data_IF_759932190534
#
_entry.id   IF_759932190534
#
_cell.length_a   1.000
_cell.length_b   1.000
_cell.length_c   1.000
_cell.angle_alpha   90.00
_cell.angle_beta   90.00
_cell.angle_gamma   90.00
#
_symmetry.space_group_name_H-M   'P 1'
#
loop_
_entity.id
_entity.type
_entity.pdbx_description
1 polymer ?
#
# COMPACT_ATOMS: atom_id res chain seq x y z
N UNK A 1 -19.69 -18.83 5.65
CA UNK A 1 -19.82 -17.75 6.58
C UNK A 1 -18.99 -16.38 6.33
N UNK A 2 -19.66 -15.50 6.10
CA UNK A 2 -19.58 -14.14 5.73
C UNK A 2 -18.86 -13.50 6.76
N UNK A 3 -18.07 -13.05 7.01
CA UNK A 3 -16.78 -12.22 7.49
C UNK A 3 -16.94 -10.58 7.35
N UNK A 4 -17.18 -10.07 8.27
CA UNK A 4 -17.45 -8.42 8.07
C UNK A 4 -16.08 -8.07 9.34
N UNK A 5 -15.37 -8.59 9.76
CA UNK A 5 -14.30 -8.40 10.81
C UNK A 5 -13.22 -8.85 10.53
N UNK A 6 -11.97 -8.28 10.31
CA UNK A 6 -10.60 -9.22 10.51
C UNK A 6 -10.54 -9.97 11.67
N UNK A 7 -10.63 -9.83 12.74
CA UNK A 7 -10.22 -10.90 13.73
C UNK A 7 -11.27 -12.37 13.76
N UNK A 8 -12.57 -11.98 13.82
CA UNK A 8 -13.48 -13.30 13.69
C UNK A 8 -12.75 -14.17 12.37
N UNK A 9 -12.67 -13.49 11.29
CA UNK A 9 -11.93 -14.44 9.82
C UNK A 9 -10.59 -14.84 10.15
N UNK A 10 -9.77 -13.88 10.70
CA UNK A 10 -8.36 -14.58 11.19
C UNK A 10 -8.26 -16.00 12.40
N UNK A 11 -9.52 -15.57 13.51
CA UNK A 11 -9.44 -17.27 13.97
C UNK A 11 -9.68 -18.02 13.37
N UNK A 12 -11.31 -18.16 12.56
CA UNK A 12 -11.69 -19.04 11.69
C UNK A 12 -10.77 -19.74 10.36
N UNK A 13 -9.72 -18.96 9.91
CA UNK A 13 -9.27 -19.07 8.91
C UNK A 13 -7.46 -19.86 9.49
N UNK A 14 -7.17 -19.83 11.20
CA UNK A 14 -6.72 -20.47 11.24
C UNK A 14 -6.89 -21.74 11.93
N UNK A 15 -8.08 -21.96 12.41
CA UNK A 15 -8.83 -23.15 12.77
C UNK A 15 -9.18 -23.65 11.41
N UNK A 16 -9.24 -23.34 10.26
CA UNK A 16 -9.49 -24.04 9.29
C UNK A 16 -8.31 -24.96 8.86
N UNK A 17 -7.40 -23.75 8.83
CA UNK A 17 -5.59 -24.70 8.71
C UNK A 17 -5.70 -24.26 6.93
N UNK A 18 -4.58 -25.04 6.82
CA UNK A 18 -4.05 -25.45 5.25
C UNK A 18 -3.20 -26.06 4.61
N UNK A 19 -3.49 -26.59 3.66
CA UNK A 19 -2.67 -27.65 3.16
C UNK A 19 -1.25 -27.27 3.37
N UNK A 20 -0.12 -28.44 3.22
CA UNK A 20 1.17 -28.22 2.78
C UNK A 20 1.32 -27.91 1.17
N UNK A 21 2.30 -27.25 1.13
CA UNK A 21 2.99 -26.80 0.01
C UNK A 21 3.10 -28.19 -1.01
N UNK A 22 2.64 -27.41 -2.36
CA UNK A 22 2.68 -28.39 -3.61
C UNK A 22 4.05 -29.30 -3.82
N UNK A 23 4.25 -30.67 -3.98
CA UNK A 23 5.29 -30.96 -4.34
C UNK A 23 5.61 -31.13 -6.14
N UNK A 24 6.46 -30.74 -6.32
CA UNK A 24 7.35 -30.53 -7.38
C UNK A 24 7.11 -32.06 -8.09
N UNK A 25 6.35 -32.09 -8.84
CA UNK A 25 5.88 -33.59 -10.00
C UNK A 25 7.49 -33.84 -10.68
N UNK A 26 7.57 -35.64 -10.25
CA UNK A 26 8.63 -36.25 -11.23
C UNK A 26 8.59 -35.69 -12.74
N UNK A 27 7.68 -35.91 -13.50
CA UNK A 27 7.19 -36.08 -14.63
C UNK A 27 6.36 -34.91 -15.02
N UNK A 28 6.57 -34.29 -15.60
CA UNK A 28 5.42 -33.35 -16.33
C UNK A 28 5.58 -33.60 -17.83
N UNK A 29 4.11 -34.24 -18.15
CA UNK A 29 4.17 -34.08 -19.23
C UNK A 29 3.71 -32.75 -20.43
N UNK A 30 5.03 -32.21 -21.16
CA UNK A 30 4.49 -30.75 -21.31
C UNK A 30 4.03 -30.94 -22.87
N UNK A 31 3.40 -29.75 -23.40
CA UNK A 31 2.82 -29.80 -24.63
C UNK A 31 3.99 -29.42 -25.22
N UNK A 32 3.92 -29.27 -26.56
CA UNK A 32 4.74 -28.46 -27.05
C UNK A 32 4.53 -27.34 -27.66
N UNK A 33 4.99 -26.14 -27.32
CA UNK A 33 4.56 -24.85 -27.75
C UNK A 33 4.85 -24.98 -29.01
N UNK A 34 3.32 -24.44 -29.55
CA UNK A 34 3.44 -23.67 -31.13
C UNK A 34 3.46 -22.66 -31.68
N UNK A 35 3.85 -22.53 -32.59
CA UNK A 35 4.97 -20.99 -33.12
C UNK A 35 4.23 -19.85 -33.11
N UNK A 36 3.12 -19.86 -32.97
CA UNK A 36 2.51 -18.23 -32.98
C UNK A 36 2.64 -18.34 -31.35
N UNK A 37 3.22 -18.91 -30.25
CA UNK A 37 3.07 -18.69 -29.17
C UNK A 37 4.46 -18.13 -28.34
N UNK A 38 5.35 -18.13 -29.66
CA UNK A 38 6.28 -17.06 -29.62
C UNK A 38 6.42 -15.71 -29.58
N UNK A 39 5.77 -15.12 -29.83
CA UNK A 39 5.53 -13.48 -30.44
C UNK A 39 5.00 -13.30 -29.25
N UNK A 40 5.66 -12.90 -28.01
CA UNK A 40 5.02 -11.88 -26.64
C UNK A 40 5.58 -10.35 -27.18
N UNK A 41 4.37 -9.13 -27.24
CA UNK A 41 5.55 -7.99 -27.25
C UNK A 41 6.23 -7.57 -26.12
N UNK A 42 7.26 -7.04 -26.57
CA UNK A 42 8.13 -6.13 -25.71
C UNK A 42 7.80 -5.16 -25.24
N UNK A 43 7.62 -5.33 -23.93
CA UNK A 43 7.45 -3.79 -23.53
C UNK A 43 9.04 -3.17 -23.04
N UNK A 44 8.49 -2.27 -23.38
CA UNK A 44 10.20 -0.83 -22.76
C UNK A 44 9.67 -0.25 -21.58
N UNK A 45 10.17 -0.61 -20.49
CA UNK A 45 10.78 0.01 -18.95
C UNK A 45 10.48 1.39 -19.51
N UNK A 46 9.79 1.92 -18.77
CA UNK A 46 10.50 3.73 -18.30
C UNK A 46 11.90 4.18 -17.91
N UNK A 47 12.41 4.97 -18.52
CA UNK A 47 13.93 5.08 -17.83
C UNK A 47 14.22 5.24 -16.59
N UNK A 48 14.99 4.58 -16.15
CA UNK A 48 15.17 4.29 -14.72
C UNK A 48 14.35 3.61 -13.59
N UNK A 49 13.06 3.21 -14.53
CA UNK A 49 12.27 2.37 -13.81
C UNK A 49 12.95 1.50 -12.87
N UNK A 50 13.02 1.04 -11.68
CA UNK A 50 13.58 -0.17 -10.60
C UNK A 50 12.37 -1.02 -10.49
N UNK A 51 11.61 -2.25 -10.96
CA UNK A 51 10.82 -3.08 -10.67
C UNK A 51 11.29 -4.61 -10.11
N UNK A 52 10.70 -5.02 -9.24
CA UNK A 52 10.71 -6.03 -8.82
C UNK A 52 11.08 -7.58 -9.98
N UNK A 53 12.38 -8.05 -9.89
CA UNK A 53 12.78 -8.50 -10.81
C UNK A 53 11.20 -10.23 -10.78
N UNK A 54 10.83 -10.45 -11.97
CA UNK A 54 9.97 -11.51 -11.76
C UNK A 54 10.62 -13.02 -12.19
N UNK A 55 9.80 -13.68 -11.60
CA UNK A 55 9.40 -15.30 -11.88
C UNK A 55 10.05 -15.96 -9.95
N UNK A 56 9.55 -17.53 -10.47
CA UNK A 56 9.94 -18.35 -9.27
C UNK A 56 10.86 -18.29 -8.54
N UNK A 57 12.62 -18.28 -9.08
CA UNK A 57 13.70 -18.15 -8.82
C UNK A 57 13.78 -16.65 -8.04
N UNK A 58 13.50 -15.88 -8.40
CA UNK A 58 13.32 -14.06 -7.90
C UNK A 58 12.35 -13.96 -6.32
N UNK A 59 11.68 -14.73 -6.36
CA UNK A 59 10.29 -15.10 -5.48
C UNK A 59 11.42 -15.70 -4.19
N UNK A 60 11.72 -16.37 -4.82
CA UNK A 60 12.57 -17.65 -3.54
C UNK A 60 13.81 -17.27 -3.25
N UNK A 61 14.38 -16.57 -3.78
CA UNK A 61 15.55 -15.14 -3.64
C UNK A 61 15.15 -14.66 -2.61
N UNK A 62 14.30 -13.78 -3.01
CA UNK A 62 13.65 -12.66 -2.11
C UNK A 62 12.93 -13.22 -0.87
N UNK A 63 12.33 -14.03 -1.00
CA UNK A 63 11.98 -14.87 0.23
C UNK A 63 13.14 -15.37 1.40
N UNK A 64 13.96 -15.92 0.86
CA UNK A 64 14.75 -16.62 1.52
C UNK A 64 15.93 -15.18 2.32
N UNK A 65 16.02 -14.52 1.53
CA UNK A 65 16.49 -12.96 1.39
C UNK A 65 16.04 -12.19 2.94
N UNK A 66 14.61 -12.12 3.13
CA UNK A 66 13.77 -11.45 3.84
C UNK A 66 13.80 -12.67 5.45
N UNK A 67 13.84 -14.16 5.42
CA UNK A 67 13.80 -14.43 6.10
C UNK A 67 15.10 -14.58 7.24
N UNK A 68 16.29 -14.33 6.42
CA UNK A 68 17.75 -14.01 7.19
C UNK A 68 17.77 -12.65 7.53
N UNK A 69 17.16 -11.72 6.99
CA UNK A 69 17.42 -10.20 7.48
C UNK A 69 16.48 -9.50 8.11
N UNK A 70 15.01 -9.77 7.84
CA UNK A 70 14.01 -8.83 9.01
C UNK A 70 13.06 -9.62 9.10
N UNK A 71 12.39 -11.11 8.65
CA UNK A 71 11.37 -11.90 9.40
C UNK A 71 11.38 -11.74 11.07
N UNK A 72 12.07 -12.11 11.67
CA UNK A 72 12.52 -12.11 12.94
C UNK A 72 12.22 -10.97 13.93
N UNK A 73 12.48 -9.64 12.94
CA UNK A 73 11.73 -8.39 13.67
C UNK A 73 10.62 -7.84 13.13
N UNK A 74 9.97 -8.36 12.07
CA UNK A 74 8.94 -7.85 11.10
C UNK A 74 8.26 -7.03 12.03
N UNK A 75 7.62 -7.40 12.82
CA UNK A 75 6.54 -7.07 13.85
C UNK A 75 7.07 -5.13 14.15
N UNK A 76 8.05 -4.76 13.97
CA UNK A 76 8.83 -3.78 14.32
C UNK A 76 9.05 -3.13 12.77
N UNK A 77 9.56 -3.94 12.62
CA UNK A 77 10.30 -3.22 11.08
C UNK A 77 9.70 -3.05 9.84
N UNK A 78 8.47 -3.90 10.02
CA UNK A 78 6.88 -3.21 9.35
C UNK A 78 6.95 -2.33 8.92
N UNK A 79 7.02 -1.00 9.71
CA UNK A 79 6.46 0.32 9.81
C UNK A 79 7.24 0.66 9.31
N UNK A 80 8.91 0.70 9.26
CA UNK A 80 10.05 1.77 8.91
C UNK A 80 9.94 1.60 7.73
N UNK A 81 9.80 2.94 6.42
CA UNK A 81 9.73 3.17 5.31
C UNK A 81 11.29 2.96 4.82
N UNK A 82 11.98 3.99 5.37
CA UNK A 82 13.38 3.67 5.18
C UNK A 82 13.83 2.68 5.16
N UNK A 83 13.97 1.61 5.70
CA UNK A 83 14.76 0.53 5.91
C UNK A 83 13.91 -1.09 4.73
N UNK A 84 14.64 -1.90 4.64
CA UNK A 84 14.26 -3.01 3.71
C UNK A 84 13.91 -4.07 4.53
N UNK A 85 12.93 -3.54 5.89
CA UNK A 85 12.17 -4.22 7.06
C UNK A 85 10.50 -5.04 5.87
N UNK A 86 10.73 -4.99 4.75
CA UNK A 86 9.34 -6.18 4.31
C UNK A 86 9.50 -6.79 3.41
N UNK A 87 8.91 -8.25 3.54
CA UNK A 87 8.68 -9.21 2.23
C UNK A 87 9.32 -8.48 0.41
N UNK A 88 8.27 -7.80 0.46
CA UNK A 88 8.27 -7.50 -0.83
C UNK A 88 7.28 -8.53 -1.58
N UNK A 89 6.89 -9.51 -1.10
CA UNK A 89 6.41 -10.88 -1.89
C UNK A 89 5.28 -10.05 -2.31
N UNK A 90 4.38 -9.51 -2.44
CA UNK A 90 2.99 -8.95 -2.78
C UNK A 90 2.89 -9.18 -4.41
N UNK A 91 4.02 -8.91 -5.48
CA UNK A 91 4.36 -8.76 -6.65
C UNK A 91 4.26 -10.34 -7.17
N UNK A 92 4.75 -11.39 -6.75
CA UNK A 92 5.58 -12.66 -6.88
C UNK A 92 4.11 -13.26 -5.76
N UNK A 93 3.27 -13.07 -4.97
CA UNK A 93 2.00 -13.64 -4.99
C UNK A 93 0.89 -13.46 -5.79
N UNK A 94 1.09 -12.22 -6.02
CA UNK A 94 -0.14 -11.57 -7.25
C UNK A 94 0.14 -12.33 -8.46
N UNK A 95 1.14 -12.60 -9.04
CA UNK A 95 1.56 -13.58 -10.44
C UNK A 95 1.46 -14.64 -10.12
N UNK A 96 1.72 -15.05 -9.26
CA UNK A 96 1.24 -16.72 -8.81
C UNK A 96 2.86 -17.08 -8.62
N UNK A 97 3.86 -16.42 -9.07
CA UNK A 97 4.94 -17.13 -8.72
C UNK A 97 5.70 -17.79 -7.78
N UNK A 98 5.38 -17.55 -6.30
CA UNK A 98 5.34 -18.08 -5.17
C UNK A 98 3.79 -18.56 -4.57
N UNK A 99 3.43 -19.68 -4.01
CA UNK A 99 1.99 -19.99 -3.50
C UNK A 99 2.03 -19.35 -1.83
N UNK A 100 0.89 -19.20 -1.21
CA UNK A 100 1.03 -18.34 -0.14
C UNK A 100 1.35 -19.53 0.95
N UNK A 101 1.15 -20.62 1.04
CA UNK A 101 1.38 -21.73 1.64
C UNK A 101 3.07 -22.37 1.53
N UNK A 102 3.88 -21.92 0.95
CA UNK A 102 5.43 -21.88 0.94
C UNK A 102 5.79 -21.11 1.88
N UNK A 103 5.01 -19.96 1.93
CA UNK A 103 5.34 -18.87 3.00
C UNK A 103 4.82 -19.47 4.37
N UNK A 104 4.24 -19.82 4.59
CA UNK A 104 3.13 -20.11 6.10
C UNK A 104 3.97 -21.67 5.97
N UNK A 105 4.82 -22.05 5.80
CA UNK A 105 4.88 -23.29 5.83
C UNK A 105 6.01 -23.40 6.67
N UNK A 106 7.28 -21.93 6.45
CA UNK A 106 8.41 -21.98 7.02
C UNK A 106 8.58 -21.05 8.34
N UNK A 107 6.68 -20.62 8.61
CA UNK A 107 6.87 -19.83 9.87
C UNK A 107 7.09 -20.66 11.42
N UNK A 108 7.15 -19.93 12.09
CA UNK A 108 7.61 -21.04 13.68
C UNK A 108 6.61 -20.07 14.62
N UNK A 109 6.18 -19.29 14.64
CA UNK A 109 4.78 -18.84 15.66
C UNK A 109 5.21 -17.98 16.72
N UNK A 110 6.62 -17.40 16.48
CA UNK A 110 6.96 -15.91 17.25
C UNK A 110 5.91 -14.94 16.75
N UNK A 111 6.24 -13.86 17.25
CA UNK A 111 5.32 -12.28 17.36
C UNK A 111 5.39 -12.21 16.35
N UNK A 112 7.08 -12.12 15.63
CA UNK A 112 7.38 -11.19 14.37
C UNK A 112 6.59 -12.27 13.20
N UNK A 113 6.80 -13.94 12.95
CA UNK A 113 6.13 -13.93 12.49
C UNK A 113 4.84 -14.64 12.14
N UNK A 114 4.03 -14.39 13.31
CA UNK A 114 2.50 -14.30 13.32
C UNK A 114 2.60 -13.07 12.78
N UNK A 115 2.62 -11.76 13.19
CA UNK A 115 2.76 -10.62 12.46
C UNK A 115 2.94 -11.03 11.08
N UNK A 116 3.33 -11.18 10.25
CA UNK A 116 3.48 -11.49 8.74
C UNK A 116 3.00 -12.76 8.73
N UNK A 117 2.26 -14.01 9.29
CA UNK A 117 1.20 -14.48 8.80
C UNK A 117 -0.22 -13.91 8.64
N UNK A 118 -0.46 -12.78 9.66
CA UNK A 118 -1.54 -12.31 9.43
C UNK A 118 -1.65 -11.02 8.18
N UNK A 119 -0.90 -10.77 7.99
CA UNK A 119 -0.75 -10.09 6.21
C UNK A 119 -0.93 -11.30 5.25
N UNK A 120 -0.65 -12.20 5.82
CA UNK A 120 -1.31 -13.32 4.27
C UNK A 120 -2.55 -13.70 4.29
N UNK A 121 -2.92 -13.70 5.76
CA UNK A 121 -4.81 -13.89 5.97
C UNK A 121 -5.00 -12.30 5.50
N UNK A 122 -4.74 -11.11 5.63
CA UNK A 122 -5.20 -10.25 5.08
C UNK A 122 -6.09 -9.90 3.76
N UNK A 123 -4.52 -10.43 2.75
CA UNK A 123 -4.89 -11.10 1.20
C UNK A 123 -6.16 -12.06 1.20
N UNK A 124 -6.47 -12.94 2.30
CA UNK A 124 -7.62 -13.99 1.92
C UNK A 124 -9.28 -13.09 2.61
N UNK A 125 -8.42 -12.44 2.98
CA UNK A 125 -9.23 -11.82 4.17
C UNK A 125 -10.42 -10.75 2.76
N UNK A 126 -9.60 -10.05 2.15
CA UNK A 126 -10.41 -8.66 1.06
C UNK A 126 -10.69 -9.68 -0.09
N UNK A 127 -10.24 -10.99 -0.61
CA UNK A 127 -10.96 -11.81 -1.52
C UNK A 127 -12.11 -12.25 -1.12
N UNK A 128 -12.11 -12.57 0.29
CA UNK A 128 -13.33 -13.08 0.64
C UNK A 128 -14.82 -12.22 0.72
N UNK A 129 -14.17 -10.89 1.30
CA UNK A 129 -14.90 -9.50 1.41
C UNK A 129 -15.72 -8.89 -0.35
N UNK A 130 -14.61 -9.55 -1.39
CA UNK A 130 -15.00 -9.34 -2.57
C UNK A 130 -15.65 -10.02 -2.86
N UNK A 131 -15.75 -11.48 -2.78
CA UNK A 131 -16.27 -12.41 -3.51
C UNK A 131 -17.96 -12.17 -3.06
N UNK A 132 -17.97 -11.62 -2.03
CA UNK A 132 -19.64 -11.86 -0.97
C UNK A 132 -20.00 -9.90 -1.75
N UNK A 133 -19.33 -9.39 -1.59
CA UNK A 133 -19.29 -7.98 -2.25
C UNK A 133 -19.43 -7.30 -3.83
N UNK A 134 -19.36 -7.84 -4.47
CA UNK A 134 -18.41 -7.69 -5.86
C UNK A 134 -18.97 -6.66 -6.55
N UNK A 135 -19.58 -5.74 -6.30
CA UNK A 135 -19.85 -4.43 -6.19
C UNK A 135 -18.78 -3.12 -5.62
N UNK A 136 -18.75 -3.62 -4.47
CA UNK A 136 -17.33 -2.79 -3.74
C UNK A 136 -15.73 -2.62 -4.54
N UNK A 137 -15.68 -3.53 -5.64
CA UNK A 137 -14.71 -3.17 -6.34
C UNK A 137 -14.58 -1.49 -6.71
N UNK A 138 -15.52 -1.38 -7.40
CA UNK A 138 -15.83 0.25 -7.50
C UNK A 138 -16.69 1.52 -6.79
N UNK A 139 -17.26 0.72 -5.88
CA UNK A 139 -18.40 1.35 -5.37
C UNK A 139 -18.58 1.40 -3.59
N UNK A 140 -19.06 1.49 -3.23
CA UNK A 140 -18.92 2.13 -1.41
C UNK A 140 -19.42 1.18 -0.88
N UNK A 141 -18.54 -0.23 0.34
CA UNK A 141 -18.75 -1.06 0.78
C UNK A 141 -19.83 -0.28 1.89
N UNK A 142 -19.80 1.03 2.38
CA UNK A 142 -20.68 1.46 3.21
C UNK A 142 -21.06 2.58 2.57
N UNK A 143 -22.16 2.33 2.24
CA UNK A 143 -23.16 3.05 1.02
C UNK A 143 -23.21 4.46 1.49
N UNK A 144 -23.63 4.85 2.64
CA UNK A 144 -23.62 6.52 2.63
C UNK A 144 -22.55 7.34 2.79
N UNK A 145 -21.70 6.75 2.28
CA UNK A 145 -20.32 7.53 1.88
C UNK A 145 -20.27 8.29 0.58
N UNK A 146 -21.52 7.27 -0.50
CA UNK A 146 -21.78 8.00 -2.09
C UNK A 146 -21.99 9.43 -1.66
N UNK A 147 -22.93 9.59 -0.13
CA UNK A 147 -23.32 10.94 -0.13
C UNK A 147 -22.55 12.12 0.58
N UNK A 148 -21.35 11.72 0.22
CA UNK A 148 -20.03 12.60 1.24
C UNK A 148 -19.96 13.70 0.39
N UNK A 149 -19.52 14.83 0.86
CA UNK A 149 -19.28 15.80 -0.44
C UNK A 149 -18.03 15.49 -0.88
N UNK A 150 -17.40 15.53 -1.87
CA UNK A 150 -16.40 15.50 -2.41
C UNK A 150 -16.20 16.31 -3.39
N UNK A 151 -14.80 17.16 -3.65
CA UNK A 151 -13.93 17.69 -4.12
C UNK A 151 -13.72 17.25 -5.96
N UNK A 152 -14.22 18.25 -6.97
CA UNK A 152 -13.74 17.64 -8.17
C UNK A 152 -12.02 17.27 -8.57
N UNK A 153 -11.65 16.31 -8.96
CA UNK A 153 -10.37 16.04 -9.31
C UNK A 153 -9.57 17.61 -10.44
N UNK A 154 -8.71 17.65 -9.84
CA UNK A 154 -8.22 19.03 -10.57
C UNK A 154 -6.44 19.07 -10.44
N UNK A 155 -5.94 20.24 -10.19
CA UNK A 155 -4.56 20.78 -9.76
C UNK A 155 -4.24 19.66 -9.03
N UNK A 156 -5.15 19.49 -7.49
CA UNK A 156 -4.64 18.70 -6.29
C UNK A 156 -3.98 17.76 -6.45
N UNK A 157 -5.10 17.03 -7.50
CA UNK A 157 -4.96 15.44 -7.80
C UNK A 157 -3.90 15.41 -8.38
N UNK A 158 -3.11 16.07 -9.30
CA UNK A 158 -2.14 16.14 -9.93
C UNK A 158 -1.04 16.01 -9.51
N UNK A 159 -1.17 17.57 -9.08
CA UNK A 159 0.15 17.15 -7.27
C UNK A 159 0.21 16.02 -6.79
N UNK A 160 -0.44 15.44 -5.69
CA UNK A 160 -0.93 14.05 -5.03
C UNK A 160 -0.08 12.98 -6.50
N UNK A 161 -0.49 12.79 -7.41
CA UNK A 161 -0.36 12.18 -8.51
C UNK A 161 1.63 11.93 -8.96
N UNK A 162 1.90 13.20 -9.11
CA UNK A 162 3.18 13.78 -8.91
C UNK A 162 4.47 13.63 -7.82
N UNK A 163 4.15 13.19 -6.97
CA UNK A 163 4.60 13.72 -5.69
C UNK A 163 5.06 14.94 -5.32
N UNK A 164 4.30 16.17 -5.78
CA UNK A 164 4.36 17.31 -5.69
C UNK A 164 3.60 17.94 -4.53
N UNK A 165 2.77 17.40 -3.25
CA UNK A 165 2.04 17.71 -2.36
C UNK A 165 2.50 19.47 -1.32
N UNK A 166 4.26 19.03 -1.58
CA UNK A 166 4.30 20.19 -0.74
C UNK A 166 4.90 19.38 1.09
N UNK A 167 3.73 17.65 1.05
CA UNK A 167 4.12 16.76 2.34
C UNK A 167 5.18 16.05 2.18
N UNK A 168 6.22 16.21 2.75
CA UNK A 168 7.64 15.38 2.28
C UNK A 168 7.21 14.11 2.24
N UNK A 169 6.65 12.99 3.14
CA UNK A 169 6.50 11.59 3.71
C UNK A 169 5.46 11.14 2.45
N UNK A 170 4.46 11.97 2.05
CA UNK A 170 3.54 11.72 1.06
C UNK A 170 4.19 12.44 -0.60
N UNK A 171 4.76 12.85 -0.92
CA UNK A 171 5.61 12.78 -1.82
C UNK A 171 6.84 11.85 -2.13
N UNK A 172 7.88 11.38 -0.98
CA UNK A 172 8.81 10.39 -1.28
C UNK A 172 7.66 8.95 -1.61
N UNK A 173 6.58 9.07 -1.00
CA UNK A 173 5.98 7.70 -1.41
C UNK A 173 5.11 7.56 -2.42
N UNK A 174 4.62 8.64 -3.55
CA UNK A 174 3.94 8.80 -4.30
C UNK A 174 5.34 8.76 -5.19
N UNK A 175 6.42 9.67 -5.04
CA UNK A 175 7.48 9.27 -6.14
C UNK A 175 7.97 8.02 -5.94
N UNK A 176 8.15 7.51 -4.72
CA UNK A 176 8.36 5.71 -5.25
C UNK A 176 7.69 4.84 -5.74
N UNK A 177 6.28 4.95 -5.68
CA UNK A 177 5.44 4.39 -7.03
C UNK A 177 5.52 4.74 -8.58
N UNK A 178 6.22 5.77 -8.29
CA UNK A 178 6.33 5.95 -10.15
C UNK A 178 7.99 5.53 -10.19
N UNK A 179 8.81 5.82 -9.78
CA UNK A 179 10.20 4.93 -10.14
C UNK A 179 10.13 3.52 -9.78
N UNK A 180 9.35 2.64 -8.46
CA UNK A 180 9.51 1.56 -8.47
C UNK A 180 8.26 -0.03 -8.78
N UNK A 181 7.47 1.10 -9.28
CA UNK A 181 5.92 0.42 -9.74
C UNK A 181 5.31 -0.46 -8.36
N UNK A 182 6.14 0.04 -7.12
CA UNK A 182 5.85 -0.38 -5.63
C UNK A 182 5.59 0.48 -4.90
N UNK A 183 4.99 0.83 -3.90
CA UNK A 183 4.83 1.53 -2.19
C UNK A 183 4.66 0.67 -0.98
N UNK A 184 5.22 1.04 0.24
CA UNK A 184 5.64 0.64 1.06
C UNK A 184 4.08 0.59 1.88
N UNK A 185 3.79 -0.18 2.65
CA UNK A 185 2.32 -0.54 3.13
C UNK A 185 2.41 0.80 3.81
N UNK A 186 2.84 1.12 4.95
CA UNK A 186 2.58 1.92 5.68
C UNK A 186 2.59 3.19 4.63
N UNK A 187 2.89 3.78 3.99
CA UNK A 187 3.02 4.97 2.64
C UNK A 187 1.47 4.85 2.17
N UNK A 188 0.99 3.65 1.50
CA UNK A 188 0.55 3.35 0.48
C UNK A 188 -1.25 3.99 1.63
N UNK A 189 -1.33 4.09 3.32
CA UNK A 189 -1.89 4.43 4.03
C UNK A 189 -2.18 5.68 4.15
N UNK A 190 -0.95 6.61 4.06
CA UNK A 190 -0.70 7.39 4.37
C UNK A 190 -0.97 8.49 3.22
N UNK A 191 -0.78 8.31 1.91
CA UNK A 191 -1.02 9.13 0.69
C UNK A 191 -2.58 8.53 0.02
N UNK A 192 -3.33 7.57 0.73
CA UNK A 192 -4.23 7.05 0.33
C UNK A 192 -5.72 8.08 1.62
N UNK A 193 -4.90 8.14 2.66
CA UNK A 193 -5.44 9.15 3.75
C UNK A 193 -5.38 11.07 3.15
N UNK A 194 -4.40 11.01 3.37
CA UNK A 194 -4.35 12.21 2.19
C UNK A 194 -5.25 12.62 0.68
N UNK A 195 -5.10 12.14 0.18
CA UNK A 195 -5.94 12.11 -0.93
C UNK A 195 -7.97 12.45 -0.29
N UNK A 196 -8.54 11.75 0.26
CA UNK A 196 -9.46 11.26 0.58
C UNK A 196 -9.74 12.38 1.68
N UNK A 197 -9.08 12.48 2.55
CA UNK A 197 -9.25 13.33 3.61
C UNK A 197 -8.65 14.93 4.04
N UNK A 198 -7.67 14.75 3.07
CA UNK A 198 -6.69 16.66 2.86
C UNK A 198 -7.36 16.85 1.77
N UNK A 199 -7.23 16.22 0.71
CA UNK A 199 -8.04 16.83 -0.83
C UNK A 199 -9.53 16.49 -0.86
N UNK A 200 -9.87 15.81 -0.39
CA UNK A 200 -11.63 15.61 -0.38
C UNK A 200 -11.93 14.90 -1.45
N UNK A 201 -10.44 14.04 -2.45
CA UNK A 201 -10.89 13.17 -3.60
C UNK A 201 -11.39 12.04 -3.46
N UNK A 202 -12.53 11.40 -3.74
CA UNK A 202 -13.44 10.54 -4.21
C UNK A 202 -12.00 8.77 -4.12
N UNK A 203 -12.17 8.09 -3.28
CA UNK A 203 -10.96 6.84 -3.09
C UNK A 203 -10.62 6.71 -4.54
N UNK A 204 -12.08 6.33 -5.41
CA UNK A 204 -11.83 5.52 -6.63
C UNK A 204 -10.52 6.14 -7.75
N UNK A 205 -10.38 7.64 -7.78
CA UNK A 205 -9.31 8.26 -8.27
C UNK A 205 -8.13 7.79 -7.71
N UNK A 206 -7.77 7.35 -7.00
CA UNK A 206 -6.22 6.91 -5.91
C UNK A 206 -6.39 5.79 -6.48
N UNK A 207 -7.26 5.15 -5.91
CA UNK A 207 -7.37 3.15 -6.41
C UNK A 207 -7.08 2.67 -7.83
N UNK A 208 -7.70 3.63 -9.23
CA UNK A 208 -7.02 3.59 -10.35
C UNK A 208 -5.90 3.87 -10.46
N UNK A 209 -5.56 4.70 -10.07
CA UNK A 209 -3.58 5.66 -10.14
C UNK A 209 -3.04 4.34 -9.96
N UNK A 210 -3.26 3.62 -8.47
CA UNK A 210 -2.38 2.61 -8.30
C UNK A 210 -2.59 1.80 -9.19
N UNK A 211 -3.94 1.00 -9.88
CA UNK A 211 -3.59 -0.20 -10.92
C UNK A 211 -3.04 -0.26 -12.00
N UNK A 212 -2.99 1.47 -12.18
CA UNK A 212 -2.06 1.31 -13.48
C UNK A 212 -0.47 1.52 -13.35
N UNK A 213 -0.53 1.75 -11.79
CA UNK A 213 1.21 1.94 -11.48
C UNK A 213 1.74 0.40 -10.67
N UNK A 214 1.06 0.10 -9.74
CA UNK A 214 0.92 -1.15 -8.80
C UNK A 214 1.58 -2.69 -9.89
N UNK A 215 2.76 -2.47 -9.80
CA UNK A 215 3.21 -3.98 -9.93
C UNK A 215 2.94 -5.01 -9.43
N UNK A 216 2.14 -4.98 -7.76
CA UNK A 216 1.67 -6.08 -7.51
C UNK A 216 -0.17 -5.72 -6.95
N UNK A 217 -0.52 -4.73 -7.90
CA UNK A 217 -1.86 -4.73 -7.92
C UNK A 217 -2.74 -5.74 -7.72
N UNK A 218 -3.68 -5.69 -7.01
CA UNK A 218 -4.88 -6.68 -6.88
C UNK A 218 -6.17 -6.08 -6.44
N UNK A 219 -7.19 -6.21 -7.09
CA UNK A 219 -8.10 -6.04 -6.97
C UNK A 219 -8.91 -5.86 -5.48
N UNK A 220 -9.01 -7.03 -4.94
CA UNK A 220 -9.14 -7.02 -3.69
C UNK A 220 -8.74 -6.39 -2.46
N UNK A 221 -7.22 -6.43 -3.04
CA UNK A 221 -6.48 -5.16 -1.89
C UNK A 221 -6.30 -4.29 -1.91
N UNK A 222 -6.39 -3.67 -3.43
CA UNK A 222 -6.40 -2.21 -3.38
C UNK A 222 -8.33 -1.81 -3.14
N UNK A 223 -8.84 -2.60 -3.82
CA UNK A 223 -10.13 -1.77 -3.56
C UNK A 223 -10.49 -1.32 -1.76
N UNK A 224 -10.55 -2.48 -1.31
CA UNK A 224 -11.09 -2.74 0.38
C UNK A 224 -9.81 -1.89 1.28
N UNK A 225 -8.30 -1.71 0.54
CA UNK A 225 -7.44 -1.03 1.72
C UNK A 225 -7.65 0.27 1.23
N UNK A 226 -7.83 0.81 -0.17
CA UNK A 226 -8.59 2.45 0.11
C UNK A 226 -9.58 2.75 1.13
N UNK A 227 -10.81 1.81 0.54
CA UNK A 227 -12.02 1.87 1.41
C UNK A 227 -12.16 1.95 3.04
N UNK A 228 -11.01 1.01 3.80
CA UNK A 228 -10.37 1.00 5.21
C UNK A 228 -9.88 1.97 5.59
N UNK A 229 -9.05 2.70 4.63
CA UNK A 229 -7.95 4.35 4.55
C UNK A 229 -9.26 5.50 4.63
N UNK A 230 -10.14 5.09 3.88
CA UNK A 230 -11.08 6.12 3.72
C UNK A 230 -12.46 6.31 4.78
N UNK A 231 -12.44 5.08 5.00
CA UNK A 231 -12.91 5.07 6.64
C UNK A 231 -14.74 4.21 5.87
N UNK A 232 -14.83 3.83 4.83
CA UNK A 232 -16.24 2.93 4.28
C UNK A 232 -16.12 2.21 3.87
N UNK A 233 -14.90 1.48 4.37
CA UNK A 233 -14.73 0.11 4.30
C UNK A 233 -14.76 -1.26 5.19
N UNK A 234 -14.71 -2.74 4.75
CA UNK A 234 -14.92 -3.40 5.99
C UNK A 234 -13.94 -3.63 7.09
N UNK A 235 -14.41 -3.67 8.31
CA UNK A 235 -13.30 -3.45 9.66
C UNK A 235 -12.63 -2.03 9.42
N UNK A 236 -13.24 -1.44 8.99
CA UNK A 236 -12.57 0.21 9.02
C UNK A 236 -12.67 0.54 10.48
N UNK A 237 -12.05 0.99 10.67
CA UNK A 237 -11.40 1.82 12.45
C UNK A 237 -12.84 2.63 13.05
N UNK A 238 -13.31 1.67 14.11
CA UNK A 238 -14.44 2.63 14.67
C UNK A 238 -14.25 4.10 15.01
N UNK A 239 -12.73 4.67 14.30
CA UNK A 239 -12.99 6.20 14.69
C UNK A 239 -12.59 6.68 13.34
N UNK A 240 -13.14 7.58 12.77
CA UNK A 240 -12.63 8.07 11.47
C UNK A 240 -11.30 8.89 11.44
N UNK A 241 -10.03 7.91 10.91
CA UNK A 241 -9.03 8.67 11.48
C UNK A 241 -8.79 9.29 10.22
N UNK A 242 -8.17 10.85 10.39
CA UNK A 242 -7.68 11.55 9.67
C UNK A 242 -5.99 10.92 10.03
N UNK A 243 -4.98 10.79 8.77
CA UNK A 243 -3.30 10.66 9.46
C UNK A 243 -2.46 11.93 9.65
N UNK A 244 -2.11 12.58 10.46
CA UNK A 244 -1.20 13.85 9.90
C UNK A 244 -0.13 13.34 9.21
N UNK A 245 -0.15 13.27 8.17
CA UNK A 245 1.51 12.98 6.95
C UNK A 245 3.03 13.41 7.48
N UNK A 246 2.70 14.55 8.44
CA UNK A 246 3.81 15.16 9.39
C UNK A 246 3.81 14.05 10.45
N UNK A 247 3.45 13.85 11.26
CA UNK A 247 3.81 13.10 12.41
C UNK A 247 3.88 11.55 11.48
N UNK A 248 3.04 11.09 10.89
CA UNK A 248 3.08 9.75 10.18
C UNK A 248 4.76 9.48 9.62
N UNK A 249 5.42 11.05 9.27
CA UNK A 249 6.86 11.04 8.62
C UNK A 249 7.90 11.25 10.02
N UNK A 250 7.48 11.52 10.87
CA UNK A 250 8.62 11.54 12.25
C UNK A 250 8.40 10.17 12.55
N UNK A 251 7.25 9.35 12.81
CA UNK A 251 7.06 8.04 13.61
C UNK A 251 7.85 6.85 12.62
N UNK A 252 7.64 7.12 11.40
CA UNK A 252 8.06 6.38 10.24
C UNK A 252 9.05 6.40 9.30
N UNK A 253 9.62 7.04 9.76
CA UNK A 253 11.28 7.67 8.66
C UNK A 253 11.83 8.78 9.74
N UNK A 254 12.16 8.44 10.88
CA UNK A 254 12.83 9.60 11.80
C UNK A 254 13.65 10.09 11.52
N UNK A 255 14.59 9.39 10.46
CA UNK A 255 15.75 10.04 10.44
C UNK A 255 15.93 10.90 8.55
N UNK A 256 14.37 10.33 8.58
CA UNK A 256 14.27 11.48 6.62
C UNK A 256 15.01 10.44 5.85
N UNK A 257 15.50 8.97 6.06
CA UNK A 257 15.73 8.28 4.72
C UNK A 257 15.20 7.71 3.93
N UNK A 258 13.73 7.46 4.12
CA UNK A 258 12.53 7.55 2.92
C UNK A 258 12.86 8.90 2.13
N UNK A 259 12.62 10.08 2.98
CA UNK A 259 12.40 11.22 2.21
C UNK A 259 13.43 11.27 1.26
N UNK A 260 14.63 11.06 1.60
CA UNK A 260 16.14 11.40 1.27
C UNK A 260 16.27 10.80 0.34
N UNK A 261 15.87 9.61 -0.01
CA UNK A 261 15.78 8.89 -1.55
C UNK A 261 14.87 8.88 -2.30
N UNK A 262 13.70 9.63 -2.01
CA UNK A 262 12.50 10.05 -3.20
C UNK A 262 12.12 11.34 -3.24
N UNK A 263 13.11 12.07 -2.70
CA UNK A 263 12.75 13.92 -2.72
C UNK A 263 14.27 14.26 -2.36
N UNK A 264 14.86 14.64 -3.45
CA UNK A 264 16.52 14.89 -3.44
C UNK A 264 16.41 16.05 -2.95
N UNK A 265 15.80 16.94 -3.41
CA UNK A 265 15.53 18.40 -2.92
C UNK A 265 15.68 18.72 -1.29
N UNK A 266 15.13 17.71 -0.73
CA UNK A 266 15.35 17.56 0.94
C UNK A 266 16.56 17.21 1.16
N UNK A 267 16.89 16.79 0.58
CA UNK A 267 18.64 15.92 1.06
C UNK A 267 19.35 16.61 1.78
N UNK A 268 19.41 17.65 2.01
CA UNK A 268 20.70 18.74 2.28
C UNK A 268 20.19 19.36 3.88
N UNK A 269 18.69 18.74 4.19
CA UNK A 269 18.07 20.06 5.51
C UNK A 269 18.18 18.03 6.48
N UNK A 270 18.74 18.14 8.01
CA UNK A 270 18.47 17.69 9.33
C UNK A 270 17.40 16.88 9.52
N UNK A 271 17.49 15.62 10.09
CA UNK A 271 16.53 14.95 10.09
C UNK A 271 14.89 15.48 10.80
N UNK A 272 14.99 16.35 11.46
CA UNK A 272 13.98 17.05 12.49
C UNK A 272 12.92 18.02 10.92
N UNK A 273 13.87 18.44 10.37
CA UNK A 273 13.97 19.49 9.34
C UNK A 273 13.11 19.51 8.28
N UNK A 274 13.59 18.27 7.73
CA UNK A 274 13.20 17.26 6.40
C UNK A 274 11.61 16.99 6.49
N UNK A 275 11.10 17.41 7.89
CA UNK A 275 9.61 16.61 7.72
C UNK A 275 9.07 17.76 7.34
N UNK A 276 9.29 19.31 8.02
CA UNK A 276 8.34 20.39 8.01
C UNK A 276 9.60 21.30 7.21
N UNK A 277 9.96 21.35 6.12
CA UNK A 277 11.18 21.72 5.10
C UNK A 277 10.40 23.57 5.17
N UNK A 278 9.20 23.70 5.59
CA UNK A 278 8.43 25.09 5.58
C UNK A 278 8.62 26.12 6.94
N UNK A 279 9.68 25.21 7.68
CA UNK A 279 10.09 26.03 8.66
C UNK A 279 11.85 26.62 9.31
N UNK A 280 11.94 25.99 7.92
CA UNK A 280 13.63 26.40 7.96
C UNK A 280 13.61 27.45 6.43
N UNK A 281 14.80 27.96 6.61
CA UNK A 281 15.22 29.51 5.57
C UNK A 281 15.53 28.67 4.29
N UNK A 282 16.32 27.60 4.36
CA UNK A 282 16.73 26.86 3.05
C UNK A 282 15.89 25.59 2.90
N UNK A 283 14.63 25.44 3.51
CA UNK A 283 13.54 24.57 2.70
C UNK A 283 12.97 24.20 1.42
N UNK A 284 13.19 25.36 0.94
CA UNK A 284 12.69 25.46 -0.63
C UNK A 284 13.98 25.85 -1.68
N UNK A 285 15.18 25.69 -1.37
CA UNK A 285 16.22 25.93 -2.07
C UNK A 285 16.36 25.67 -3.44
N UNK A 286 16.04 24.04 -3.39
CA UNK A 286 15.64 23.14 -4.95
C UNK A 286 14.77 23.21 -5.45
N UNK A 287 13.78 24.02 -5.33
CA UNK A 287 12.73 24.24 -6.09
C UNK A 287 11.67 22.68 -5.28
N UNK A 288 12.07 22.33 -4.48
CA UNK A 288 10.65 21.28 -3.29
C UNK A 288 9.48 22.19 -3.09
N UNK A 289 7.62 21.98 -3.66
CA UNK A 289 6.95 22.86 -3.78
C UNK A 289 6.64 22.76 -2.49
N UNK A 290 5.59 24.41 -2.22
CA UNK A 290 4.99 24.42 -1.19
C UNK A 290 3.76 23.39 -0.65
N UNK A 291 3.05 23.61 0.19
CA UNK A 291 2.19 22.90 0.68
C UNK A 291 0.58 23.10 -0.12
N UNK A 292 0.27 22.32 -0.95
CA UNK A 292 -0.60 22.65 -1.34
C UNK A 292 -2.33 22.76 -0.72
N UNK A 293 -2.16 22.31 0.64
CA UNK A 293 -3.24 22.79 1.45
C UNK A 293 -3.03 22.53 3.09
N UNK A 294 -3.66 23.43 4.03
CA UNK A 294 -3.23 22.97 5.53
C UNK A 294 -4.06 21.84 5.63
N UNK A 295 -3.16 20.94 6.38
CA UNK A 295 -3.74 19.83 6.79
C UNK A 295 -4.54 20.14 8.29
N UNK A 296 -4.37 21.25 9.20
CA UNK A 296 -5.09 21.32 10.56
C UNK A 296 -6.49 21.44 9.61
N UNK A 297 -6.64 22.42 8.97
CA UNK A 297 -8.15 22.69 8.21
C UNK A 297 -8.75 21.89 7.86
N UNK A 298 -8.18 21.02 6.18
CA UNK A 298 -8.36 19.88 5.97
C UNK A 298 -8.81 18.85 7.32
N UNK A 299 -8.13 18.80 8.18
CA UNK A 299 -8.81 17.72 9.04
C UNK A 299 -9.83 18.08 9.31
N UNK A 300 -10.58 19.05 10.31
CA UNK A 300 -11.76 19.86 10.64
C UNK A 300 -12.40 19.76 9.35
N UNK A 301 -12.19 20.20 8.28
CA UNK A 301 -13.32 20.30 7.07
C UNK A 301 -13.51 18.33 6.72
N UNK A 302 -13.11 17.34 6.97
CA UNK A 302 -12.69 16.38 6.73
C UNK A 302 -13.85 15.34 7.57
N UNK A 303 -13.22 16.00 9.01
CA UNK A 303 -14.88 15.70 10.22
C UNK A 303 -15.91 16.30 10.21
N UNK A 304 -16.33 17.50 9.06
CA UNK A 304 -17.57 18.26 9.24
C UNK A 304 -18.31 17.39 7.77
N UNK A 305 -17.86 17.03 7.15
CA UNK A 305 -18.22 16.13 6.02
C UNK A 305 -18.54 15.18 6.17
N UNK A 306 -17.80 14.13 7.23
CA UNK A 306 -18.52 13.23 8.09
C UNK A 306 -19.48 13.27 8.66
N UNK A 307 -19.35 14.55 9.43
CA UNK A 307 -21.09 14.51 10.08
C UNK A 307 -22.13 15.15 9.45
N UNK A 308 -21.96 15.08 8.27
CA UNK A 308 -22.73 15.73 7.23
C UNK A 308 -23.67 14.07 6.93
N UNK A 309 -23.24 12.99 6.75
CA UNK A 309 -23.50 11.82 6.59
C UNK A 309 -23.92 10.68 7.28
N UNK A 310 -23.71 11.90 8.55
CA UNK A 310 -24.29 10.66 9.83
C UNK A 310 -25.78 10.28 9.45
N UNK A 311 -26.02 8.86 9.92
CA UNK A 311 -27.66 8.66 10.54
C UNK A 311 -27.98 9.83 11.21
N UNK A 312 -29.22 10.04 11.31
CA UNK A 312 -30.27 10.41 11.96
C UNK A 312 -30.10 9.83 13.68
#
# INVERSE_FOLDING_TARGET
TNYRVYTPFYKGWVMHGWREPAVTPKNIAAVQPQESDRNFPTWKLPEGAVITPAGEKSALERWKYFKKTALDTYDVGRNLAGIDGTSKMSAHLKWGEIHPRTLLAELNGTKAHETFQKEIAWREFYADILHHNPHTESDYYAERFAKMRYDKPGKKLDAWKEGKTGYPFVDAAMRQLLHEGWMHNRTRMVVASFLVKDLHIEWQHGADFFMEHLVDFDVASNAHGWQWTAGCGTDASPYYRVFNPIEQGKRFDENGDYIRKYVPELAHLSAPDIHEPWNVLDGYLHDYPERIVDHALERLESLARLEEIKPD
#
